data_IF_343720381960
#
_entry.id   IF_343720381960
#
_cell.length_a   1.000
_cell.length_b   1.000
_cell.length_c   1.000
_cell.angle_alpha   90.00
_cell.angle_beta   90.00
_cell.angle_gamma   90.00
#
_symmetry.space_group_name_H-M   'P 1'
#
loop_
_entity.id
_entity.type
_entity.pdbx_description
1 polymer ?
#
# COMPACT_ATOMS: atom_id res chain seq x y z
N UNK A 1 -28.45 6.09 9.91
CA UNK A 1 -27.02 5.12 9.85
C UNK A 1 -26.94 5.00 8.14
N UNK A 2 -25.37 5.67 8.37
CA UNK A 2 -24.73 5.72 6.80
C UNK A 2 -23.91 4.67 6.61
N UNK A 3 -24.43 4.25 4.86
CA UNK A 3 -23.78 3.89 4.23
C UNK A 3 -22.23 4.08 3.56
N UNK A 4 -21.08 3.70 3.54
CA UNK A 4 -19.68 3.57 3.62
C UNK A 4 -18.97 4.67 2.73
N UNK A 5 -19.94 5.18 1.24
CA UNK A 5 -18.90 5.68 0.65
C UNK A 5 -19.49 6.47 -0.65
N UNK A 6 -20.75 5.96 -1.16
CA UNK A 6 -21.04 6.92 -2.40
C UNK A 6 -20.88 8.73 -1.57
N UNK A 7 -21.66 8.60 -0.16
CA UNK A 7 -21.59 10.48 0.19
C UNK A 7 -20.37 11.06 0.70
N UNK A 8 -19.59 10.24 0.54
CA UNK A 8 -18.27 10.93 1.27
C UNK A 8 -17.00 10.73 1.06
N UNK A 9 -17.40 9.48 -0.61
CA UNK A 9 -15.83 9.37 -1.37
C UNK A 9 -16.12 9.47 -2.74
N UNK A 10 -17.65 10.28 -3.12
CA UNK A 10 -17.59 10.33 -4.93
C UNK A 10 -18.54 11.18 -4.45
N UNK A 11 -19.60 11.08 -4.05
CA UNK A 11 -20.44 11.94 -4.25
C UNK A 11 -21.37 12.94 -3.20
N UNK A 12 -20.25 13.38 -2.51
CA UNK A 12 -20.20 13.90 -1.37
C UNK A 12 -21.40 15.42 -1.48
N UNK A 13 -22.48 15.33 -0.58
CA UNK A 13 -23.50 16.25 -0.42
C UNK A 13 -22.88 18.17 -0.22
N UNK A 14 -23.17 18.89 -0.71
CA UNK A 14 -22.58 21.00 -0.34
C UNK A 14 -22.05 20.88 0.97
N UNK A 15 -22.59 20.05 1.92
CA UNK A 15 -22.75 20.34 3.51
C UNK A 15 -22.13 19.86 3.65
N UNK A 16 -21.43 18.63 3.02
CA UNK A 16 -20.67 17.61 3.99
C UNK A 16 -19.20 17.68 4.35
N UNK A 17 -18.08 17.67 4.95
CA UNK A 17 -16.71 17.40 4.55
C UNK A 17 -16.45 16.96 4.08
N UNK A 18 -15.24 16.22 3.52
CA UNK A 18 -14.28 14.84 2.92
C UNK A 18 -14.15 13.87 4.20
N UNK A 19 -13.68 12.83 4.35
CA UNK A 19 -12.86 11.98 5.43
C UNK A 19 -11.65 12.28 5.68
N UNK A 20 -10.96 12.29 6.76
CA UNK A 20 -9.77 12.79 6.81
C UNK A 20 -8.96 11.59 6.71
N UNK A 21 -7.75 11.43 6.59
CA UNK A 21 -7.25 10.70 6.79
C UNK A 21 -6.98 9.78 7.70
N UNK A 22 -6.78 10.00 9.04
CA UNK A 22 -6.91 8.78 9.76
C UNK A 22 -8.01 8.14 10.03
N UNK A 23 -9.60 8.99 10.05
CA UNK A 23 -10.49 8.02 9.36
C UNK A 23 -10.73 7.02 8.96
N UNK A 24 -10.23 7.51 7.60
CA UNK A 24 -10.20 6.51 6.45
C UNK A 24 -9.78 5.37 7.12
N UNK A 25 -8.06 5.53 7.46
CA UNK A 25 -7.38 4.07 7.77
C UNK A 25 -8.03 3.31 8.73
N UNK A 26 -9.14 4.32 9.91
CA UNK A 26 -9.68 3.48 11.12
C UNK A 26 -10.43 2.56 10.10
N UNK A 27 -11.25 3.38 8.95
CA UNK A 27 -12.57 2.34 8.65
C UNK A 27 -11.82 1.35 7.92
N UNK A 28 -10.76 1.55 7.71
CA UNK A 28 -9.88 0.17 6.42
C UNK A 28 -9.54 -0.56 7.34
N UNK A 29 -9.01 -0.64 8.71
CA UNK A 29 -8.63 -1.39 9.46
C UNK A 29 -9.99 -2.13 10.19
N UNK A 30 -11.10 -1.48 11.02
CA UNK A 30 -12.52 -2.21 11.15
C UNK A 30 -12.72 -2.96 9.77
N UNK A 31 -12.97 -2.56 8.53
CA UNK A 31 -13.66 -3.50 7.58
C UNK A 31 -12.79 -4.51 7.24
N UNK A 32 -11.00 -4.69 7.66
CA UNK A 32 -10.48 -5.45 7.34
C UNK A 32 -10.92 -6.47 8.62
N UNK A 33 -10.90 -6.36 9.74
CA UNK A 33 -11.17 -6.93 11.00
C UNK A 33 -12.29 -7.79 10.82
N UNK A 34 -13.92 -7.12 9.82
CA UNK A 34 -14.67 -7.64 9.91
C UNK A 34 -14.41 -8.50 8.80
N UNK A 35 -13.89 -8.48 7.75
CA UNK A 35 -13.64 -9.54 6.55
C UNK A 35 -12.31 -11.10 7.83
N UNK A 36 -11.71 -10.43 8.31
CA UNK A 36 -10.69 -11.57 8.95
C UNK A 36 -11.96 -12.13 10.06
N UNK A 37 -12.70 -11.88 10.63
CA UNK A 37 -13.72 -12.51 11.63
C UNK A 37 -14.42 -13.58 10.49
N UNK A 38 -14.88 -13.27 9.46
CA UNK A 38 -15.28 -13.91 8.65
C UNK A 38 -14.43 -15.25 8.06
N UNK A 39 -13.56 -15.36 7.82
CA UNK A 39 -12.55 -16.02 7.34
C UNK A 39 -11.67 -16.85 8.35
N UNK A 40 -10.81 -16.15 8.94
CA UNK A 40 -10.54 -17.11 10.19
C UNK A 40 -11.08 -17.75 11.64
N UNK A 41 -12.24 -16.72 11.91
CA UNK A 41 -12.71 -16.91 12.90
C UNK A 41 -14.36 -17.73 13.35
N UNK A 42 -14.70 -17.63 11.81
CA UNK A 42 -15.99 -18.56 11.74
C UNK A 42 -15.68 -19.59 11.10
N UNK A 43 -16.81 -21.30 12.08
CA UNK A 43 -16.52 -22.07 11.80
C UNK A 43 -17.91 -22.71 11.08
N UNK A 44 -17.60 -22.99 9.35
CA UNK A 44 -16.97 -23.14 8.51
C UNK A 44 -16.51 -21.68 8.49
N UNK A 45 -15.57 -21.12 7.75
CA UNK A 45 -14.95 -20.25 7.20
C UNK A 45 -16.28 -19.41 6.25
N UNK A 46 -16.50 -18.35 6.09
CA UNK A 46 -17.49 -17.74 5.23
C UNK A 46 -17.04 -16.89 4.54
N UNK A 47 -17.19 -17.03 3.06
CA UNK A 47 -16.86 -15.88 2.14
C UNK A 47 -17.90 -14.89 1.34
N UNK A 48 -17.28 -13.69 2.13
CA UNK A 48 -18.50 -12.76 1.56
C UNK A 48 -18.74 -12.41 0.42
N UNK A 49 -18.06 -12.32 -0.58
CA UNK A 49 -18.24 -12.46 -2.11
C UNK A 49 -19.16 -10.95 -2.87
N UNK A 50 -19.01 -10.03 -1.85
CA UNK A 50 -19.70 -9.22 -2.09
C UNK A 50 -19.08 -7.53 -1.84
N UNK A 51 -17.85 -7.85 -1.55
CA UNK A 51 -16.61 -7.10 -0.74
C UNK A 51 -16.83 -5.60 -1.03
N UNK A 52 -17.79 -4.95 -1.28
CA UNK A 52 -17.47 -3.49 -1.80
C UNK A 52 -18.27 -2.41 -0.74
N UNK A 53 -17.89 -1.36 -1.80
CA UNK A 53 -18.10 0.31 -0.60
C UNK A 53 -19.62 0.61 0.11
N UNK A 54 -20.08 0.14 -1.02
CA UNK A 54 -21.84 0.04 -0.64
C UNK A 54 -22.43 -0.67 0.27
N UNK A 55 -21.32 -2.13 0.80
CA UNK A 55 -21.94 -3.05 1.45
C UNK A 55 -21.30 -2.65 2.99
N UNK A 56 -20.76 -1.77 3.32
CA UNK A 56 -19.92 -1.54 4.63
C UNK A 56 -20.86 -0.11 4.89
N UNK A 57 -20.89 0.02 6.39
CA UNK A 57 -21.70 1.01 6.99
C UNK A 57 -21.03 1.57 8.09
N UNK A 58 -21.41 2.74 7.87
CA UNK A 58 -20.77 3.63 9.53
C UNK A 58 -21.68 4.07 10.05
N UNK A 59 -21.32 3.84 11.44
CA UNK A 59 -22.07 4.14 12.48
C UNK A 59 -21.05 5.98 12.86
N UNK A 60 -22.30 6.45 13.73
CA UNK A 60 -21.51 8.26 14.42
C UNK A 60 -20.19 7.84 14.42
N UNK A 61 -19.60 7.18 15.25
CA UNK A 61 -17.74 7.19 15.28
C UNK A 61 -17.44 6.52 14.41
N UNK A 62 -17.77 6.46 13.42
CA UNK A 62 -16.92 5.82 12.03
C UNK A 62 -16.53 4.48 12.21
N UNK A 63 -17.19 3.68 12.90
CA UNK A 63 -17.19 2.04 12.96
C UNK A 63 -17.67 1.17 11.64
N UNK A 64 -16.91 0.95 11.01
CA UNK A 64 -17.65 0.10 9.74
C UNK A 64 -18.03 -1.11 10.34
N UNK A 65 -19.13 -1.44 9.40
CA UNK A 65 -19.88 -2.81 9.95
C UNK A 65 -20.29 -3.00 8.23
N UNK A 66 -19.88 -4.93 8.31
CA UNK A 66 -20.54 -5.59 6.75
C UNK A 66 -21.70 -5.78 7.16
N UNK A 67 -22.39 -5.01 5.84
CA UNK A 67 -24.11 -5.83 5.25
C UNK A 67 -24.09 -6.46 4.26
N UNK A 68 -25.33 -6.77 3.67
CA UNK A 68 -25.86 -7.42 2.87
C UNK A 68 -25.15 -8.71 2.93
N UNK A 69 -25.53 -9.97 3.46
CA UNK A 69 -24.72 -11.04 3.22
C UNK A 69 -25.77 -12.08 2.30
N UNK A 70 -26.20 -11.33 1.67
CA UNK A 70 -27.09 -12.60 0.27
C UNK A 70 -26.35 -13.22 -0.72
N UNK A 71 -25.30 -12.87 -0.92
CA UNK A 71 -24.32 -13.83 -1.67
C UNK A 71 -23.45 -14.37 -1.14
N UNK A 72 -23.39 -14.14 0.06
CA UNK A 72 -21.92 -15.12 1.07
C UNK A 72 -22.35 -16.28 0.59
N UNK A 73 -20.69 -17.12 0.83
CA UNK A 73 -21.14 -18.74 0.50
C UNK A 73 -20.51 -19.36 2.31
N UNK A 74 -20.34 -20.19 2.39
CA UNK A 74 -19.47 -21.38 3.57
C UNK A 74 -18.40 -21.53 2.55
N UNK A 75 -17.30 -21.37 3.26
CA UNK A 75 -16.07 -21.98 2.50
C UNK A 75 -16.00 -23.22 2.39
N UNK A 76 -14.60 -23.79 1.88
CA UNK A 76 -14.54 -24.97 1.78
C UNK A 76 -14.02 -25.80 2.85
N UNK A 77 -15.29 -26.85 3.03
CA UNK A 77 -14.78 -27.49 4.20
C UNK A 77 -13.80 -29.02 4.03
N UNK A 78 -13.42 -29.34 4.63
CA UNK A 78 -12.60 -30.67 4.33
C UNK A 78 -11.03 -30.32 3.21
N UNK A 79 -10.94 -31.31 2.43
CA UNK A 79 -10.06 -31.48 1.86
C UNK A 79 -10.05 -30.07 0.53
N UNK A 80 -11.23 -29.53 0.26
CA UNK A 80 -11.33 -28.49 -1.05
C UNK A 80 -10.85 -27.26 -1.20
N UNK A 81 -10.36 -26.83 -1.94
CA UNK A 81 -9.60 -25.65 -1.60
C UNK A 81 -10.18 -24.23 -2.03
N UNK A 82 -11.43 -24.30 -2.88
CA UNK A 82 -12.35 -23.66 -3.47
C UNK A 82 -13.66 -23.77 -2.98
N UNK A 83 -15.03 -23.04 -3.42
CA UNK A 83 -16.35 -23.55 -3.80
C UNK A 83 -16.33 -22.48 -4.69
N UNK A 84 -16.79 -24.29 -5.95
CA UNK A 84 -17.19 -24.25 -7.28
C UNK A 84 -18.56 -23.53 -7.29
N UNK A 85 -18.95 -22.18 -7.73
CA UNK A 85 -20.38 -21.60 -8.21
C UNK A 85 -20.24 -20.57 -9.39
N UNK A 86 -21.99 -20.36 -9.63
CA UNK A 86 -21.90 -19.23 -10.50
C UNK A 86 -21.62 -18.48 -10.23
N UNK A 87 -20.60 -17.61 -11.03
CA UNK A 87 -20.11 -15.77 -10.76
C UNK A 87 -21.31 -15.24 -10.51
N UNK A 88 -21.19 -14.42 -9.72
CA UNK A 88 -22.05 -13.88 -8.96
C UNK A 88 -21.10 -12.58 -7.88
N UNK A 89 -21.30 -11.20 -7.50
CA UNK A 89 -20.41 -10.20 -7.23
C UNK A 89 -21.10 -8.73 -8.10
N UNK A 90 -20.25 -7.79 -7.67
CA UNK A 90 -20.17 -6.89 -8.34
C UNK A 90 -19.23 -6.28 -9.21
N UNK A 91 -19.79 -5.71 -10.23
CA UNK A 91 -18.18 -5.76 -11.71
C UNK A 91 -17.66 -4.46 -10.78
N UNK A 92 -16.15 -5.01 -11.73
CA UNK A 92 -14.94 -3.63 -10.37
C UNK A 92 -14.26 -4.37 -9.55
N UNK A 93 -15.15 -4.85 -8.96
CA UNK A 93 -14.67 -6.11 -7.28
C UNK A 93 -14.54 -7.06 -7.77
N UNK A 94 -14.42 -7.98 -8.61
CA UNK A 94 -14.55 -9.23 -8.22
C UNK A 94 -12.90 -9.63 -8.84
N UNK A 95 -12.70 -10.67 -7.96
CA UNK A 95 -11.16 -11.13 -8.58
C UNK A 95 -10.70 -11.81 -9.65
N UNK A 96 -9.94 -11.63 -10.69
CA UNK A 96 -9.87 -12.24 -12.09
C UNK A 96 -9.55 -13.37 -12.17
N UNK A 97 -9.21 -14.75 -11.29
CA UNK A 97 -9.34 -15.83 -11.21
C UNK A 97 -10.79 -16.25 -11.25
N UNK A 98 -11.62 -15.70 -9.91
CA UNK A 98 -13.02 -16.21 -9.76
C UNK A 98 -14.00 -15.78 -11.24
N UNK A 99 -13.86 -14.69 -11.84
CA UNK A 99 -14.75 -14.16 -13.05
C UNK A 99 -14.34 -14.83 -13.88
N UNK A 100 -12.90 -15.84 -14.11
CA UNK A 100 -12.39 -16.67 -15.13
C UNK A 100 -13.49 -18.16 -15.28
N UNK A 101 -13.30 -18.36 -13.57
CA UNK A 101 -12.93 -20.15 -13.55
C UNK A 101 -14.32 -20.56 -12.55
N UNK A 102 -15.08 -19.12 -11.86
CA UNK A 102 -16.10 -19.46 -11.07
C UNK A 102 -15.33 -20.22 -9.22
N UNK A 103 -14.23 -20.43 -9.51
CA UNK A 103 -13.66 -20.83 -8.48
C UNK A 103 -13.39 -19.44 -7.15
N UNK A 104 -14.61 -19.79 -5.83
CA UNK A 104 -14.65 -19.13 -4.90
C UNK A 104 -13.76 -19.15 -3.52
N UNK A 105 -12.75 -18.07 -3.71
CA UNK A 105 -11.76 -18.57 -2.27
C UNK A 105 -12.23 -17.43 -1.35
N UNK A 106 -11.68 -17.43 -0.29
CA UNK A 106 -11.15 -16.44 1.30
C UNK A 106 -10.75 -15.46 0.05
N UNK A 107 -9.03 -15.63 -0.61
CA UNK A 107 -8.40 -14.52 -1.67
C UNK A 107 -8.92 -13.63 -2.73
N UNK A 108 -10.79 -14.00 -2.54
CA UNK A 108 -10.96 -13.35 -3.82
C UNK A 108 -11.83 -12.09 -2.89
N UNK A 109 -12.10 -12.55 -1.92
CA UNK A 109 -12.79 -11.24 -0.78
C UNK A 109 -11.75 -10.54 -0.49
N UNK A 110 -10.09 -10.25 -0.38
CA UNK A 110 -9.40 -10.03 -0.30
C UNK A 110 -9.22 -9.07 -1.68
N UNK A 111 -9.23 -10.02 -2.78
CA UNK A 111 -8.88 -8.55 -3.78
C UNK A 111 -9.96 -7.80 -3.81
N UNK A 112 -11.16 -8.07 -3.36
CA UNK A 112 -12.52 -7.16 -3.76
C UNK A 112 -12.40 -5.90 -2.38
N UNK A 113 -11.81 -6.27 -0.95
CA UNK A 113 -10.86 -5.57 -0.48
C UNK A 113 -10.33 -4.45 -0.56
N UNK A 114 -9.03 -5.08 -1.51
CA UNK A 114 -7.93 -4.13 -2.18
C UNK A 114 -8.71 -2.85 -2.80
N UNK A 115 -9.51 -3.50 -3.76
CA UNK A 115 -10.61 -2.86 -4.42
C UNK A 115 -11.09 -1.30 -3.70
N UNK A 116 -11.70 -1.76 -2.43
CA UNK A 116 -12.33 -0.75 -1.85
C UNK A 116 -11.28 0.10 -1.12
N UNK A 117 -9.96 -0.07 -0.53
CA UNK A 117 -9.18 0.48 0.24
C UNK A 117 -8.61 1.17 -0.62
N UNK A 118 -8.44 1.28 -2.44
CA UNK A 118 -8.42 1.74 -3.00
C UNK A 118 -8.96 2.98 -3.31
N UNK A 119 -10.40 2.59 -3.34
CA UNK A 119 -11.27 3.56 -3.11
C UNK A 119 -11.05 4.91 -2.13
N UNK A 120 -10.73 4.25 -0.81
CA UNK A 120 -10.31 5.19 0.39
C UNK A 120 -9.25 5.80 0.09
N UNK A 121 -7.92 5.06 -0.39
CA UNK A 121 -7.27 6.22 -0.37
C UNK A 121 -7.24 7.52 -1.69
N UNK A 122 -7.85 6.58 -2.81
CA UNK A 122 -8.16 7.87 -4.51
C UNK A 122 -8.76 8.41 -4.13
N UNK A 123 -10.52 8.15 -3.07
CA UNK A 123 -11.74 8.80 -3.66
C UNK A 123 -12.25 8.74 -4.91
N UNK A 124 -11.75 7.22 -5.61
CA UNK A 124 -12.51 7.32 -6.47
C UNK A 124 -13.24 5.94 -6.73
N UNK A 125 -14.19 6.23 -7.70
CA UNK A 125 -15.15 4.71 -7.35
C UNK A 125 -14.00 3.91 -8.27
N UNK A 126 -14.63 2.62 -8.24
CA UNK A 126 -14.19 1.59 -8.30
C UNK A 126 -14.37 1.44 -10.02
N UNK A 127 -15.74 1.64 -10.64
CA UNK A 127 -16.23 1.82 -12.06
C UNK A 127 -16.62 3.00 -11.79
N UNK A 128 -15.98 4.21 -12.51
CA UNK A 128 -16.72 5.33 -13.39
C UNK A 128 -17.10 5.61 -14.70
N UNK A 129 -17.90 5.35 -15.19
CA UNK A 129 -18.43 5.63 -16.73
C UNK A 129 -18.30 7.18 -16.77
N UNK A 130 -17.82 7.90 -16.10
CA UNK A 130 -17.48 9.48 -16.37
C UNK A 130 -16.53 9.88 -17.00
N UNK A 131 -15.78 8.68 -16.63
CA UNK A 131 -14.17 9.21 -17.15
C UNK A 131 -13.81 8.40 -18.32
N UNK A 132 -12.53 8.72 -18.43
CA UNK A 132 -12.28 8.58 -20.14
C UNK A 132 -12.29 6.90 -20.72
N UNK A 133 -12.04 6.48 -21.79
CA UNK A 133 -12.15 4.80 -22.05
C UNK A 133 -10.92 4.64 -21.55
N UNK A 134 -10.83 3.44 -21.06
CA UNK A 134 -9.37 3.06 -20.63
C UNK A 134 -8.84 3.58 -19.12
N UNK A 135 -9.65 4.66 -18.32
CA UNK A 135 -10.01 4.94 -16.67
C UNK A 135 -10.96 4.58 -16.50
N UNK A 136 -11.78 4.23 -16.61
CA UNK A 136 -12.64 3.68 -15.88
C UNK A 136 -12.82 2.86 -14.93
N UNK A 137 -12.19 1.57 -15.21
CA UNK A 137 -11.66 1.26 -13.99
C UNK A 137 -10.70 1.06 -12.85
N UNK A 138 -11.07 1.75 -11.80
CA UNK A 138 -10.07 2.05 -10.50
C UNK A 138 -8.55 1.37 -10.87
N UNK A 139 -8.68 -0.37 -10.52
CA UNK A 139 -7.29 -0.89 -10.98
C UNK A 139 -6.78 -0.66 -11.73
N UNK A 140 -7.43 -0.69 -13.34
CA UNK A 140 -6.52 -0.54 -14.34
C UNK A 140 -6.27 0.88 -14.48
N UNK A 141 -6.55 1.69 -13.82
CA UNK A 141 -6.07 3.21 -13.91
C UNK A 141 -4.95 3.01 -13.12
N UNK A 142 -4.97 2.74 -11.66
CA UNK A 142 -4.26 2.72 -10.83
C UNK A 142 -2.73 2.45 -11.72
N UNK A 143 -2.69 0.81 -11.99
CA UNK A 143 -2.19 -0.01 -12.91
C UNK A 143 -1.35 0.89 -13.37
N UNK A 144 -2.08 1.44 -14.33
CA UNK A 144 -1.37 2.57 -15.95
C UNK A 144 -0.64 3.55 -15.45
N UNK A 145 -1.51 4.34 -13.72
CA UNK A 145 -0.98 5.26 -13.43
C UNK A 145 0.79 4.82 -12.94
N UNK A 146 1.05 3.58 -12.09
CA UNK A 146 1.73 2.47 -11.70
C UNK A 146 2.95 2.89 -13.11
N UNK A 147 2.48 2.19 -14.35
CA UNK A 147 3.68 1.70 -15.22
C UNK A 147 3.66 3.44 -15.99
N UNK A 148 3.47 4.27 -15.87
CA UNK A 148 3.37 5.25 -16.15
C UNK A 148 4.53 5.94 -15.26
N UNK A 149 4.61 5.18 -14.24
CA UNK A 149 5.35 6.32 -12.86
C UNK A 149 7.01 4.84 -12.82
N UNK A 150 6.76 4.15 -12.91
CA UNK A 150 7.18 2.96 -13.02
C UNK A 150 7.81 2.31 -14.45
N UNK A 151 8.99 2.22 -14.77
CA UNK A 151 9.88 1.49 -16.00
C UNK A 151 9.74 -0.08 -15.43
N UNK A 152 9.38 -0.45 -16.97
CA UNK A 152 10.06 -2.23 -16.54
C UNK A 152 11.74 -1.89 -17.47
N UNK A 153 12.67 -2.10 -17.32
CA UNK A 153 13.96 -2.14 -17.84
C UNK A 153 13.65 -3.08 -18.46
N UNK A 154 14.67 -3.64 -19.69
CA UNK A 154 14.52 -4.80 -20.17
C UNK A 154 14.81 -6.38 -19.66
N UNK A 155 15.33 -6.04 -18.49
CA UNK A 155 15.92 -7.23 -17.53
C UNK A 155 14.80 -7.48 -17.01
N UNK A 156 13.30 -6.87 -16.80
CA UNK A 156 12.14 -6.98 -15.66
C UNK A 156 12.07 -6.52 -14.68
N UNK A 157 13.04 -5.38 -13.87
CA UNK A 157 13.43 -4.89 -13.16
C UNK A 157 12.32 -3.55 -13.07
N UNK A 158 11.43 -3.18 -12.15
CA UNK A 158 10.53 -2.29 -12.41
C UNK A 158 11.87 -0.88 -12.02
N UNK A 159 11.66 0.13 -12.09
CA UNK A 159 12.76 1.58 -12.25
C UNK A 159 11.68 2.12 -12.28
N UNK A 160 11.85 3.38 -11.15
CA UNK A 160 11.14 4.52 -11.58
C UNK A 160 11.26 5.45 -12.80
N UNK A 161 10.19 4.96 -13.88
CA UNK A 161 10.51 6.03 -15.42
C UNK A 161 10.87 7.69 -14.54
N UNK A 162 10.56 8.46 -13.45
CA UNK A 162 10.78 9.14 -12.90
C UNK A 162 11.53 9.09 -11.32
N UNK A 163 12.72 10.05 -11.07
CA UNK A 163 12.85 9.91 -9.13
C UNK A 163 12.26 10.61 -8.63
N UNK A 164 10.89 11.09 -8.44
CA UNK A 164 9.81 11.97 -8.50
C UNK A 164 8.97 10.81 -7.35
N UNK A 165 9.14 10.52 -6.42
CA UNK A 165 8.14 9.73 -5.44
C UNK A 165 7.31 10.86 -4.75
N UNK A 166 7.00 12.17 -5.27
CA UNK A 166 6.18 13.33 -5.28
C UNK A 166 4.89 12.95 -6.17
N UNK A 167 5.19 11.73 -7.41
CA UNK A 167 3.50 11.98 -8.26
C UNK A 167 3.01 10.56 -7.78
N UNK A 168 3.57 9.99 -6.65
CA UNK A 168 2.37 9.27 -6.47
C UNK A 168 1.59 9.93 -5.12
N UNK A 169 1.72 11.07 -5.04
CA UNK A 169 0.77 12.22 -3.74
C UNK A 169 -0.68 12.51 -4.46
N UNK A 170 -0.42 12.05 -6.32
CA UNK A 170 -1.64 12.69 -7.22
C UNK A 170 -2.17 11.13 -7.29
N UNK A 171 -1.89 9.86 -6.71
CA UNK A 171 -3.28 8.80 -6.33
C UNK A 171 -3.55 9.14 -5.11
N UNK A 172 -2.99 10.04 -4.13
CA UNK A 172 -4.30 9.85 -2.78
C UNK A 172 -5.40 11.43 -3.28
N UNK A 173 -6.36 11.00 -2.65
CA UNK A 173 -8.16 11.62 -2.78
C UNK A 173 -7.00 13.22 -2.69
N UNK A 174 -7.49 14.33 -4.24
CA UNK A 174 -7.50 15.33 -3.95
C UNK A 174 -7.99 16.40 -2.73
N UNK A 175 -8.97 16.33 -2.61
CA UNK A 175 -9.74 16.38 -1.20
C UNK A 175 -8.84 16.20 0.30
N UNK A 176 -8.00 15.40 0.02
CA UNK A 176 -7.41 15.07 1.27
C UNK A 176 -6.70 16.54 1.20
N UNK A 177 -6.31 17.25 0.69
CA UNK A 177 -5.18 18.51 0.40
C UNK A 177 -4.00 18.57 0.72
N UNK A 178 -3.41 17.59 0.50
CA UNK A 178 -1.70 17.03 0.67
C UNK A 178 -2.40 17.08 2.70
N UNK A 179 -3.32 16.98 3.00
CA UNK A 179 -3.62 16.31 5.08
C UNK A 179 -3.26 14.72 5.24
N UNK A 180 -1.95 13.87 4.62
CA UNK A 180 -1.52 12.36 4.61
C UNK A 180 -0.57 12.82 5.17
N UNK A 181 -0.05 11.63 6.52
CA UNK A 181 1.48 11.46 5.93
C UNK A 181 2.19 10.47 4.87
N UNK A 182 2.91 11.37 3.67
CA UNK A 182 3.46 10.42 2.68
C UNK A 182 4.12 9.16 2.96
N UNK A 183 5.00 8.88 3.88
CA UNK A 183 5.55 7.21 4.45
C UNK A 183 3.59 6.56 4.29
N UNK A 184 3.04 6.88 5.02
CA UNK A 184 1.49 6.12 5.13
C UNK A 184 0.66 5.90 4.19
N UNK A 185 1.09 6.83 3.63
CA UNK A 185 0.27 6.99 1.63
C UNK A 185 1.48 5.48 0.92
N UNK A 186 2.55 5.53 0.99
CA UNK A 186 3.31 4.81 0.36
C UNK A 186 2.91 3.25 0.85
N UNK A 187 2.78 3.41 2.35
CA UNK A 187 2.98 1.82 2.57
C UNK A 187 1.11 1.16 2.67
N UNK A 188 0.28 2.62 2.78
CA UNK A 188 -0.87 1.84 1.93
C UNK A 188 -1.49 1.61 0.69
N UNK A 189 -0.84 2.63 -0.09
CA UNK A 189 -0.91 1.81 -1.68
C UNK A 189 -0.14 0.44 -1.88
N UNK A 190 1.24 0.27 -1.36
CA UNK A 190 1.75 -0.86 -1.36
C UNK A 190 0.79 -2.68 -0.57
N UNK A 191 0.25 -2.34 0.41
CA UNK A 191 -0.37 -2.96 1.11
C UNK A 191 -2.24 -3.38 -0.10
N UNK A 192 -2.19 -2.34 -0.26
CA UNK A 192 -3.77 -2.19 -1.55
C UNK A 192 -3.04 -2.84 -2.72
N UNK A 193 -2.04 -3.05 -3.41
CA UNK A 193 -0.99 -3.45 -4.42
C UNK A 193 -1.10 -4.88 -4.37
N UNK A 194 -0.80 -5.21 -3.04
CA UNK A 194 -0.51 -6.50 -2.33
C UNK A 194 -1.60 -7.42 -2.91
N UNK A 195 -2.82 -6.98 -2.34
CA UNK A 195 -4.47 -7.12 -2.32
C UNK A 195 -4.59 -7.41 -3.70
N UNK A 196 -4.63 -6.48 -4.69
CA UNK A 196 -5.24 -6.36 -5.89
C UNK A 196 -4.03 -7.28 -6.80
N UNK A 197 -3.71 -8.47 -6.47
CA UNK A 197 -2.61 -9.20 -7.30
C UNK A 197 -3.27 -10.23 -8.13
N UNK A 198 -3.27 -10.14 -9.23
CA UNK A 198 -3.61 -11.09 -10.41
C UNK A 198 -3.51 -12.57 -9.86
N UNK A 199 -2.76 -13.20 -9.54
CA UNK A 199 -2.37 -14.21 -8.66
C UNK A 199 -3.17 -14.55 -7.38
N UNK A 200 -3.99 -15.18 -7.01
CA UNK A 200 -4.55 -15.85 -5.67
C UNK A 200 -3.45 -15.58 -4.40
N UNK A 201 -2.75 -16.45 -4.82
CA UNK A 201 -1.08 -17.31 -4.35
C UNK A 201 -0.55 -16.09 -3.61
N UNK A 202 -0.51 -15.39 -4.13
CA UNK A 202 0.48 -14.00 -3.86
C UNK A 202 -0.06 -12.85 -3.12
N UNK A 203 -1.26 -13.13 -2.63
CA UNK A 203 -2.41 -12.49 -2.03
C UNK A 203 -1.70 -12.67 -0.57
N UNK A 204 -2.01 -11.62 0.81
CA UNK A 204 -1.64 -11.76 1.76
C UNK A 204 -3.04 -12.35 2.41
N UNK A 205 -2.52 -13.33 3.44
CA UNK A 205 -3.94 -13.02 4.03
C UNK A 205 -4.89 -11.83 4.68
N UNK A 206 -5.83 -12.33 5.04
CA UNK A 206 -6.32 -10.77 5.86
C UNK A 206 -6.22 -10.78 6.64
N UNK A 207 -5.67 -11.52 7.76
CA UNK A 207 -5.12 -11.10 9.40
C UNK A 207 -3.69 -10.41 9.08
N UNK A 208 -2.82 -11.00 7.73
CA UNK A 208 -1.77 -9.90 7.48
C UNK A 208 -2.04 -8.43 7.22
N UNK A 209 -2.86 -8.71 6.44
CA UNK A 209 -3.38 -7.03 5.93
C UNK A 209 -4.44 -6.13 7.33
N UNK A 210 -4.57 -6.88 7.78
CA UNK A 210 -5.29 -6.17 9.22
C UNK A 210 -4.31 -5.40 10.01
N UNK A 211 -2.90 -6.05 10.33
CA UNK A 211 -1.90 -6.26 10.96
C UNK A 211 -1.18 -4.92 10.27
N UNK A 212 -0.69 -4.69 9.30
CA UNK A 212 -0.17 -3.74 8.50
C UNK A 212 -0.98 -2.73 8.58
N UNK A 213 -2.21 -2.57 8.38
CA UNK A 213 -3.59 -1.45 7.98
C UNK A 213 -3.33 -0.88 9.96
N UNK A 214 -3.31 -1.65 11.28
CA UNK A 214 -3.47 -1.47 11.99
C UNK A 214 -2.07 -0.86 12.80
N UNK A 215 -0.84 -1.06 11.99
CA UNK A 215 0.38 -0.65 12.43
C UNK A 215 0.14 1.04 11.93
N UNK A 216 -0.64 1.48 10.01
CA UNK A 216 -0.94 2.82 9.83
C UNK A 216 -1.85 3.32 10.52
N UNK A 217 -2.69 2.83 10.78
CA UNK A 217 -3.62 3.25 11.59
C UNK A 217 -3.37 4.02 12.78
N UNK A 218 -2.06 2.79 14.05
CA UNK A 218 -1.72 3.87 15.06
C UNK A 218 -0.96 4.71 14.62
N UNK A 219 0.20 4.87 13.54
CA UNK A 219 0.82 5.72 13.36
C UNK A 219 -0.19 7.36 12.79
N UNK A 220 -0.55 7.82 14.06
CA UNK A 220 -1.73 9.14 13.69
C UNK A 220 -1.02 10.23 13.34
N UNK A 221 -1.98 10.69 12.16
CA UNK A 221 -1.34 11.90 11.50
C UNK A 221 -1.88 13.01 12.08
N UNK A 222 -0.75 13.99 12.72
CA UNK A 222 -0.96 15.50 13.00
C UNK A 222 -0.99 16.34 11.96
N UNK A 223 -1.85 17.18 11.48
CA UNK A 223 -1.60 17.94 10.30
C UNK A 223 -1.00 19.14 11.10
N UNK A 224 -0.85 19.24 12.18
CA UNK A 224 -0.22 20.78 12.57
C UNK A 224 1.16 20.73 13.27
N UNK A 225 2.10 19.31 13.06
CA UNK A 225 3.02 18.60 13.19
C UNK A 225 3.97 18.40 11.76
N UNK A 226 3.88 19.50 10.86
CA UNK A 226 4.69 19.58 9.96
C UNK A 226 6.17 19.46 10.19
N UNK A 227 6.84 19.76 11.28
CA UNK A 227 8.04 20.16 11.59
C UNK A 227 8.97 19.31 12.71
N UNK A 228 9.76 18.30 11.53
CA UNK A 228 10.84 17.60 11.42
C UNK A 228 10.93 17.13 9.88
N UNK A 229 11.62 17.72 9.38
CA UNK A 229 13.07 18.39 9.45
C UNK A 229 14.58 16.93 8.64
N UNK A 230 14.22 17.23 6.96
CA UNK A 230 15.56 17.07 6.45
C UNK A 230 16.23 18.23 7.22
N UNK A 231 16.98 18.30 7.87
CA UNK A 231 17.78 18.67 9.24
C UNK A 231 19.58 18.18 8.10
N UNK A 232 19.75 18.74 7.17
CA UNK A 232 20.92 18.87 6.34
C UNK A 232 22.21 19.39 8.09
N UNK A 233 22.78 18.20 8.09
CA UNK A 233 23.75 18.35 9.01
C UNK A 233 24.99 19.13 8.82
N UNK A 234 24.51 20.60 9.04
CA UNK A 234 25.23 21.90 9.26
C UNK A 234 25.59 21.77 10.97
N UNK A 235 26.94 22.16 10.82
CA UNK A 235 28.05 22.89 12.70
C UNK A 235 28.03 21.47 12.69
N UNK A 236 29.35 21.27 13.68
CA UNK A 236 30.51 22.31 13.59
C UNK A 236 31.73 21.36 13.78
N UNK A 237 32.53 22.39 13.16
CA UNK A 237 33.94 23.00 13.93
C UNK A 237 34.85 24.20 13.46
N UNK A 238 34.57 25.44 13.78
CA UNK A 238 35.25 26.55 13.29
C UNK A 238 36.91 26.62 14.08
N UNK A 239 37.81 27.19 13.07
CA UNK A 239 38.91 27.23 13.20
C UNK A 239 39.68 28.16 12.86
N UNK A 240 39.54 29.75 13.03
CA UNK A 240 40.64 30.76 12.77
C UNK A 240 41.80 30.39 12.29
N UNK A 241 42.21 30.65 11.26
CA UNK A 241 43.57 30.77 10.70
C UNK A 241 44.04 31.92 9.58
N UNK A 242 44.09 33.10 9.63
CA UNK A 242 44.64 34.19 8.52
C UNK A 242 46.20 33.83 7.92
N UNK A 243 45.72 33.92 6.46
CA UNK A 243 47.05 34.44 5.75
C UNK A 243 46.94 35.12 4.64
N UNK A 244 46.52 35.95 4.10
CA UNK A 244 47.11 36.92 2.69
C UNK A 244 48.63 36.20 1.94
N UNK A 245 48.54 36.27 0.93
CA UNK A 245 48.73 37.67 0.22
C UNK A 245 48.38 37.48 -1.63
N UNK A 246 48.63 38.50 -2.41
CA UNK A 246 48.18 38.98 -3.68
C UNK A 246 49.16 38.46 -4.61
N UNK A 247 48.72 38.10 -6.20
CA UNK A 247 49.03 38.28 -6.99
C UNK A 247 49.25 38.17 -8.18
N UNK A 248 48.74 38.95 -9.48
CA UNK A 248 49.31 38.88 -10.77
C UNK A 248 49.16 38.10 -12.00
N UNK A 249 47.89 38.95 -12.59
CA UNK A 249 48.31 38.86 -14.06
C UNK A 249 48.25 38.30 -15.46
N UNK A 250 47.53 38.64 -16.68
CA UNK A 250 47.86 38.35 -17.69
C UNK A 250 47.06 37.18 -18.41
N UNK A 251 46.71 37.41 -19.65
CA UNK A 251 45.36 36.55 -20.71
C UNK A 251 46.64 35.44 -21.37
N UNK A 252 45.34 34.71 -21.60
CA UNK A 252 45.53 35.08 -23.37
C UNK A 252 44.51 33.75 -24.12
N UNK A 253 43.70 34.45 -25.27
CA UNK A 253 42.68 33.92 -25.97
C UNK A 253 44.01 32.39 -26.66
N UNK A 254 42.88 31.09 -27.22
CA UNK A 254 42.73 31.04 -28.26
C UNK A 254 41.90 28.90 -27.96
N UNK A 255 40.43 29.53 -29.02
CA UNK A 255 39.90 28.04 -29.49
C UNK A 255 39.74 26.48 -29.40
N UNK A 256 38.97 25.98 -29.22
CA UNK A 256 38.34 24.61 -29.86
C UNK A 256 38.71 23.18 -28.92
N UNK A 257 38.26 22.84 -28.94
CA UNK A 257 37.61 21.09 -29.34
C UNK A 257 38.31 20.02 -28.32
N UNK A 258 37.71 19.28 -27.39
CA UNK A 258 37.54 17.73 -27.23
C UNK A 258 38.72 17.36 -26.05
N UNK A 259 37.72 16.74 -24.93
CA UNK A 259 37.84 15.04 -24.35
C UNK A 259 36.96 15.50 -23.05
N UNK A 260 36.67 14.36 -22.84
CA UNK A 260 36.29 13.07 -21.48
C UNK A 260 36.40 13.49 -20.56
N UNK A 261 35.24 13.40 -19.50
CA UNK A 261 34.93 13.75 -18.20
C UNK A 261 35.04 12.75 -17.51
N UNK A 262 36.17 12.32 -16.42
CA UNK A 262 37.05 11.40 -15.66
C UNK A 262 35.68 11.36 -14.23
N UNK A 263 35.61 10.28 -13.94
CA UNK A 263 34.49 9.90 -13.09
C UNK A 263 35.00 10.16 -11.49
N UNK A 264 34.76 10.96 -10.61
CA UNK A 264 35.23 10.90 -9.21
C UNK A 264 34.91 10.21 -8.03
N UNK A 265 36.22 9.25 -7.39
CA UNK A 265 35.79 8.17 -6.38
C UNK A 265 34.67 8.62 -5.19
N UNK A 266 34.36 9.78 -5.03
CA UNK A 266 33.71 9.59 -4.41
C UNK A 266 32.19 9.70 -4.60
N UNK A 267 31.57 9.55 -6.02
CA UNK A 267 30.60 8.89 -6.44
C UNK A 267 30.16 6.74 -6.32
N UNK A 268 30.87 6.58 -6.32
CA UNK A 268 31.12 5.19 -6.53
C UNK A 268 31.32 4.86 -5.04
N UNK A 269 31.15 5.80 -4.05
CA UNK A 269 31.68 5.64 -2.70
C UNK A 269 30.03 5.64 -1.96
N UNK A 270 29.43 6.76 -2.66
CA UNK A 270 27.74 7.30 -2.16
C UNK A 270 27.32 5.83 -3.07
N UNK A 271 27.77 5.29 -4.01
CA UNK A 271 26.56 4.09 -4.77
C UNK A 271 26.63 2.72 -3.94
N UNK A 272 27.91 2.70 -3.65
CA UNK A 272 28.29 0.97 -2.72
C UNK A 272 27.71 1.34 -1.35
N UNK A 273 27.60 2.75 -0.70
CA UNK A 273 26.71 2.90 0.83
C UNK A 273 25.34 2.46 0.31
N UNK A 274 24.65 3.23 -0.89
CA UNK A 274 23.10 3.24 -1.04
C UNK A 274 22.88 1.61 -1.54
N UNK A 275 23.69 0.93 -2.36
CA UNK A 275 23.66 -0.81 -2.53
C UNK A 275 23.99 -1.63 -1.49
N UNK A 276 24.84 -1.05 -0.25
CA UNK A 276 24.75 -1.91 1.20
C UNK A 276 23.49 -1.66 1.94
N UNK A 277 23.07 -0.41 2.30
CA UNK A 277 21.83 -0.22 2.73
C UNK A 277 20.22 -0.82 2.45
N UNK A 278 20.78 -1.01 0.75
CA UNK A 278 18.91 -1.58 0.64
C UNK A 278 19.35 -3.12 0.80
N UNK A 279 20.77 -3.86 0.62
CA UNK A 279 21.14 -5.07 0.81
C UNK A 279 20.70 -5.47 2.55
N UNK A 280 21.03 -4.40 2.97
CA UNK A 280 20.80 -4.73 5.24
C UNK A 280 19.22 -4.52 4.98
N UNK A 281 18.09 -3.83 4.01
CA UNK A 281 17.19 -3.50 4.63
C UNK A 281 16.32 -4.62 3.94
N UNK A 282 16.55 -5.23 2.83
CA UNK A 282 16.27 -6.78 2.36
C UNK A 282 16.47 -7.99 3.24
N UNK A 283 17.64 -7.92 3.85
CA UNK A 283 18.10 -8.72 4.39
C UNK A 283 17.71 -8.98 5.68
N UNK A 284 17.61 -7.90 6.22
CA UNK A 284 16.40 -7.61 7.68
C UNK A 284 14.98 -7.84 7.35
N UNK A 285 14.42 -8.06 6.40
CA UNK A 285 13.54 -8.32 5.87
C UNK A 285 12.96 -9.52 5.98
N UNK A 286 14.10 -10.39 5.20
CA UNK A 286 14.35 -11.72 5.31
C UNK A 286 14.41 -12.22 6.64
N UNK A 287 15.36 -11.90 7.39
CA UNK A 287 15.81 -11.90 8.38
C UNK A 287 14.25 -12.02 9.49
N UNK A 288 13.71 -10.79 9.09
CA UNK A 288 12.46 -10.79 10.22
C UNK A 288 11.17 -11.84 10.07
N UNK A 289 11.33 -12.16 8.55
CA UNK A 289 9.95 -13.14 8.48
C UNK A 289 10.76 -14.25 8.55
N UNK A 290 11.80 -14.72 8.55
CA UNK A 290 12.45 -16.34 9.04
C UNK A 290 12.51 -15.87 10.67
N UNK A 291 12.73 -15.35 11.67
CA UNK A 291 12.71 -15.23 12.87
C UNK A 291 10.98 -15.31 13.18
N UNK A 292 10.37 -14.71 12.89
CA UNK A 292 8.99 -14.75 13.06
C UNK A 292 8.12 -16.41 12.73
N UNK A 293 8.96 -16.95 11.63
CA UNK A 293 8.86 -18.46 11.55
C UNK A 293 9.33 -19.68 12.17
N UNK A 294 10.35 -19.21 12.39
CA UNK A 294 11.18 -19.77 13.17
C UNK A 294 10.41 -19.79 15.32
N UNK A 295 9.84 -18.57 15.42
CA UNK A 295 9.06 -17.88 16.53
C UNK A 295 7.73 -19.19 16.43
N UNK A 296 7.06 -19.01 15.48
CA UNK A 296 5.92 -19.40 15.37
C UNK A 296 6.62 -21.00 15.10
N UNK A 297 7.72 -21.90 14.64
CA UNK A 297 7.75 -23.41 14.73
C UNK A 297 7.91 -23.66 16.45
N UNK A 298 8.91 -22.79 16.93
CA UNK A 298 9.37 -23.06 18.45
C UNK A 298 7.93 -22.92 19.61
N UNK A 299 6.88 -22.25 19.00
CA UNK A 299 5.59 -22.08 19.92
C UNK A 299 4.97 -23.62 19.52
N UNK A 300 4.83 -23.80 18.80
CA UNK A 300 4.02 -24.91 18.47
C UNK A 300 4.47 -26.56 18.93
N UNK A 301 6.19 -26.46 18.83
CA UNK A 301 6.72 -27.32 19.80
C UNK A 301 6.91 -27.30 20.80
N UNK A 302 6.65 -26.44 21.50
CA UNK A 302 6.47 -26.17 22.99
C UNK A 302 5.47 -26.63 23.38
N UNK A 303 4.49 -26.12 22.89
CA UNK A 303 3.06 -26.59 23.08
C UNK A 303 2.47 -28.05 23.02
N UNK A 304 4.03 -28.86 22.62
CA UNK A 304 3.62 -30.42 22.51
C UNK A 304 4.12 -30.68 23.47
N UNK A 305 5.16 -30.30 24.27
CA UNK A 305 5.62 -31.28 25.43
C UNK A 305 4.95 -31.05 26.53
N UNK A 306 4.05 -29.95 26.81
CA UNK A 306 3.52 -30.11 28.32
C UNK A 306 2.05 -30.59 28.13
N UNK A 307 1.59 -31.42 27.29
CA UNK A 307 0.42 -32.08 27.22
C UNK A 307 1.01 -33.55 27.12
N UNK A 308 2.05 -33.73 27.86
CA UNK A 308 2.45 -35.00 28.24
C UNK A 308 3.15 -35.67 29.89
N UNK A 309 2.58 -34.74 30.39
CA UNK A 309 3.23 -34.93 31.73
C UNK A 309 2.11 -34.17 32.70
N UNK A 310 0.99 -34.59 32.57
CA UNK A 310 -0.42 -34.27 33.19
C UNK A 310 -0.87 -35.30 33.45
#
# INVERSE_FOLDING_TARGET
MLTLFTDFCADLPPDKEPLDWNTRMKIAVGAAKGLEYLHDKANPPVIYRDFKSSNILLDEAYHPKLSDFGLAKLGPVGDKSHVSTRVMGTYGYCAPEYAMTGQLTVKSDVYSFGVVFLELITGRKAIDSSQPHGEQNLVTWVFLFSLLVWHVDKNGEARPLFNDRRKFSKLADPRLQGRFPMRGLYQALAVASMCIQESAATRPLIGDVVTALSYLANQAYDPNNTGHGYRGSSDDKGGRILKNDEAGGSGRRWDLEGSEKDDSPRETARMLNRDLDRERAVAEAKLWGENLRQKRKQSVQQGSFDASNA
#
